data_IF_854602465389
#
_entry.id   IF_854602465389
#
_cell.length_a   1.000
_cell.length_b   1.000
_cell.length_c   1.000
_cell.angle_alpha   90.00
_cell.angle_beta   90.00
_cell.angle_gamma   90.00
#
_symmetry.space_group_name_H-M   'P 1'
#
loop_
_entity.id
_entity.type
_entity.pdbx_description
1 polymer ?
#
# COMPACT_ATOMS: atom_id res chain seq x y z
N UNK A 1 70.31 8.74 49.00
CA UNK A 1 69.05 7.68 48.14
C UNK A 1 67.85 8.16 47.23
N UNK A 2 68.29 8.62 46.03
CA UNK A 2 67.67 9.11 45.40
C UNK A 2 66.63 7.72 44.16
N UNK A 3 65.35 7.54 44.63
CA UNK A 3 64.63 6.33 44.18
C UNK A 3 63.96 7.26 42.86
N UNK A 4 64.05 6.82 41.24
CA UNK A 4 63.98 7.39 40.21
C UNK A 4 63.04 6.46 39.85
N UNK A 5 61.62 6.55 39.84
CA UNK A 5 60.39 5.44 39.34
C UNK A 5 60.56 6.22 37.66
N UNK A 6 60.82 5.67 36.76
CA UNK A 6 60.28 5.46 35.43
C UNK A 6 58.74 5.16 35.12
N UNK A 7 58.05 6.49 34.76
CA UNK A 7 56.81 6.33 34.32
C UNK A 7 57.03 6.04 32.88
N UNK A 8 56.74 4.69 32.07
CA UNK A 8 56.03 4.21 31.01
C UNK A 8 55.23 4.75 30.81
N UNK A 9 54.69 6.12 30.28
CA UNK A 9 53.69 6.11 29.59
C UNK A 9 53.22 5.39 28.35
N UNK A 10 52.05 4.19 28.51
CA UNK A 10 51.50 3.38 27.17
C UNK A 10 50.66 4.30 26.77
N UNK A 11 51.47 4.34 25.56
CA UNK A 11 50.75 4.98 24.54
C UNK A 11 50.02 4.26 23.63
N UNK A 12 48.66 3.61 24.11
CA UNK A 12 47.83 2.78 23.41
C UNK A 12 47.22 3.63 21.91
N UNK A 13 47.51 2.90 21.02
CA UNK A 13 46.92 3.58 19.65
C UNK A 13 45.30 3.60 20.13
N UNK A 14 44.62 4.83 19.15
CA UNK A 14 43.58 5.09 19.25
C UNK A 14 42.88 4.08 18.20
N UNK A 15 42.05 2.38 18.78
CA UNK A 15 41.13 2.24 18.19
C UNK A 15 41.06 2.98 17.09
N UNK A 16 40.81 1.93 15.68
CA UNK A 16 40.71 2.43 14.77
C UNK A 16 39.04 2.63 14.92
N UNK A 17 38.26 3.98 14.42
CA UNK A 17 36.80 4.53 14.75
C UNK A 17 36.35 3.44 13.75
N UNK A 18 35.23 2.25 14.04
CA UNK A 18 34.55 1.68 13.18
C UNK A 18 33.56 2.03 12.85
N UNK A 19 33.27 3.07 12.09
CA UNK A 19 32.57 3.65 11.31
C UNK A 19 31.29 2.69 10.62
N UNK A 20 30.61 2.00 11.60
CA UNK A 20 28.99 1.08 11.06
C UNK A 20 28.06 1.89 10.37
N UNK A 21 28.22 1.88 8.68
CA UNK A 21 27.09 1.88 8.07
C UNK A 21 25.62 1.39 9.10
N UNK A 22 24.58 2.46 8.94
CA UNK A 22 23.49 2.14 10.04
C UNK A 22 22.83 1.07 9.04
N UNK A 23 21.79 -0.05 9.71
CA UNK A 23 21.46 -0.73 9.19
C UNK A 23 20.23 -0.33 7.76
N UNK A 24 20.41 -0.66 6.25
CA UNK A 24 19.23 -0.79 5.80
C UNK A 24 18.22 -1.51 5.66
N UNK A 25 17.01 -1.37 5.11
CA UNK A 25 15.66 -2.24 5.17
C UNK A 25 16.04 -3.83 4.27
N UNK A 26 15.73 -4.91 4.17
CA UNK A 26 16.24 -5.72 3.33
C UNK A 26 15.26 -4.96 1.74
N UNK A 27 16.20 -5.81 0.91
CA UNK A 27 15.96 -5.69 -0.01
C UNK A 27 15.47 -3.81 -0.63
N UNK A 28 16.08 -3.01 0.05
CA UNK A 28 16.20 -1.49 -0.31
C UNK A 28 17.66 -1.48 -1.09
N UNK A 29 16.96 -0.64 -2.39
CA UNK A 29 17.89 -0.49 -3.44
C UNK A 29 18.35 1.02 -3.98
N UNK A 30 18.90 1.48 -4.13
CA UNK A 30 19.05 2.31 -5.27
C UNK A 30 18.77 2.53 -6.55
N UNK A 31 18.16 2.97 -6.93
CA UNK A 31 17.78 2.33 -9.00
C UNK A 31 18.50 4.04 -9.42
N UNK A 32 19.34 3.52 -10.60
CA UNK A 32 19.87 4.19 -11.02
C UNK A 32 18.43 5.10 -11.97
N UNK A 33 19.50 6.38 -12.08
CA UNK A 33 18.29 7.31 -12.85
C UNK A 33 18.35 7.22 -14.22
N UNK A 34 17.04 6.72 -14.81
CA UNK A 34 16.66 6.51 -16.31
C UNK A 34 16.81 7.87 -16.99
N UNK A 35 17.67 7.79 -17.90
CA UNK A 35 18.14 8.36 -18.76
C UNK A 35 16.39 9.16 -20.06
N UNK A 36 15.66 8.33 -20.33
CA UNK A 36 14.15 8.44 -20.34
C UNK A 36 13.06 7.82 -19.56
N UNK A 37 12.45 8.46 -18.93
CA UNK A 37 11.52 7.70 -17.98
C UNK A 37 10.73 7.11 -18.74
N UNK A 38 10.11 5.86 -18.53
CA UNK A 38 9.21 5.24 -19.20
C UNK A 38 7.96 5.83 -19.38
N UNK A 39 7.37 5.61 -19.97
CA UNK A 39 5.99 6.38 -20.48
C UNK A 39 4.93 5.91 -19.20
N UNK A 40 4.21 6.67 -18.79
CA UNK A 40 3.13 6.42 -17.71
C UNK A 40 2.11 5.63 -18.86
N UNK A 41 1.38 4.84 -18.71
CA UNK A 41 0.52 4.10 -19.09
C UNK A 41 -0.77 5.23 -18.84
N UNK A 42 -1.69 5.45 -19.91
CA UNK A 42 -2.58 6.60 -20.13
C UNK A 42 -3.77 6.20 -19.64
N UNK A 43 -4.57 5.97 -18.10
CA UNK A 43 -5.55 5.85 -17.34
C UNK A 43 -6.73 6.61 -18.03
N UNK A 44 -6.83 7.27 -18.73
CA UNK A 44 -7.68 8.03 -20.08
C UNK A 44 -8.17 7.05 -21.07
N UNK A 45 -7.04 5.82 -21.60
CA UNK A 45 -7.26 4.94 -22.67
C UNK A 45 -8.27 3.60 -22.03
N UNK A 46 -8.92 3.61 -20.99
CA UNK A 46 -10.26 3.05 -20.01
C UNK A 46 -11.40 3.57 -19.60
N UNK A 47 -12.21 3.28 -18.91
CA UNK A 47 -13.11 3.62 -18.25
C UNK A 47 -12.49 2.43 -16.51
N UNK A 48 -11.68 3.04 -16.42
CA UNK A 48 -10.87 2.25 -15.56
C UNK A 48 -11.74 2.02 -13.79
N UNK A 49 -12.52 2.94 -13.38
CA UNK A 49 -13.14 2.51 -12.05
C UNK A 49 -14.84 1.86 -12.71
N UNK A 50 -14.87 1.20 -13.76
CA UNK A 50 -16.19 0.81 -14.13
C UNK A 50 -16.00 -0.69 -13.87
N UNK A 51 -16.92 -1.29 -13.52
CA UNK A 51 -16.57 -2.95 -12.92
C UNK A 51 -17.92 -3.55 -13.59
N UNK A 52 -17.90 -4.75 -12.93
CA UNK A 52 -19.06 -5.74 -13.48
C UNK A 52 -20.45 -5.25 -12.24
N UNK A 53 -21.59 -5.38 -12.92
CA UNK A 53 -22.99 -5.55 -11.87
C UNK A 53 -22.70 -6.26 -10.84
N UNK A 54 -23.29 -6.41 -9.88
CA UNK A 54 -23.80 -7.43 -9.01
C UNK A 54 -24.77 -8.24 -9.35
N UNK A 55 -24.77 -9.60 -9.08
CA UNK A 55 -25.70 -10.63 -9.71
C UNK A 55 -27.46 -9.79 -9.30
N UNK A 56 -28.07 -10.18 -9.70
CA UNK A 56 -29.67 -9.70 -9.44
C UNK A 56 -30.34 -10.09 -8.33
N UNK A 57 -29.95 -11.72 -8.02
CA UNK A 57 -30.61 -12.63 -7.22
C UNK A 57 -29.41 -13.42 -6.21
N UNK A 58 -29.82 -13.89 -5.27
CA UNK A 58 -29.01 -14.33 -4.23
C UNK A 58 -28.46 -16.04 -5.01
N UNK A 59 -29.08 -16.79 -5.59
CA UNK A 59 -28.87 -18.15 -5.94
C UNK A 59 -27.75 -17.87 -7.14
N UNK A 60 -27.39 -17.02 -7.63
CA UNK A 60 -26.56 -16.84 -8.63
C UNK A 60 -25.31 -16.38 -8.24
N UNK A 61 -25.67 -15.73 -6.79
CA UNK A 61 -24.17 -14.86 -6.11
C UNK A 61 -23.95 -16.50 -5.27
N UNK A 62 -24.46 -17.16 -4.49
CA UNK A 62 -24.33 -18.22 -3.95
C UNK A 62 -23.30 -18.90 -4.80
N UNK A 63 -23.70 -19.81 -6.11
CA UNK A 63 -23.35 -20.34 -7.02
C UNK A 63 -21.96 -19.73 -7.38
N UNK A 64 -21.52 -18.58 -7.85
CA UNK A 64 -20.28 -17.90 -8.16
C UNK A 64 -19.01 -18.07 -6.90
N UNK A 65 -19.26 -18.39 -5.86
CA UNK A 65 -18.46 -18.43 -4.79
C UNK A 65 -18.17 -19.77 -4.10
N UNK A 66 -19.27 -21.17 -4.65
CA UNK A 66 -19.17 -22.46 -3.72
C UNK A 66 -18.13 -23.02 -3.81
N UNK A 67 -17.06 -22.84 -4.66
CA UNK A 67 -15.94 -23.53 -4.12
C UNK A 67 -14.85 -22.70 -3.05
N UNK A 68 -15.56 -21.39 -3.14
CA UNK A 68 -14.79 -20.61 -1.26
C UNK A 68 -15.54 -21.29 -0.30
N UNK A 69 -16.64 -21.49 -0.56
CA UNK A 69 -17.75 -21.57 0.63
C UNK A 69 -17.36 -23.59 1.00
N UNK A 70 -16.92 -23.85 0.28
CA UNK A 70 -16.82 -25.48 0.16
C UNK A 70 -15.28 -25.47 0.98
N UNK A 71 -14.47 -25.09 0.24
CA UNK A 71 -13.19 -24.81 1.15
C UNK A 71 -13.14 -24.20 2.47
N UNK A 72 -13.74 -23.70 2.80
CA UNK A 72 -14.66 -22.97 4.05
C UNK A 72 -13.65 -21.77 4.79
N UNK A 73 -12.69 -21.21 3.93
CA UNK A 73 -12.40 -19.85 3.71
C UNK A 73 -12.07 -19.55 2.78
N UNK A 74 -12.14 -17.72 2.62
CA UNK A 74 -11.92 -17.00 1.71
C UNK A 74 -9.68 -16.73 1.59
N UNK A 75 -9.86 -16.48 0.87
CA UNK A 75 -7.65 -16.31 0.43
C UNK A 75 -7.49 -15.17 0.02
N UNK A 76 -7.06 -14.31 1.01
CA UNK A 76 -6.88 -13.31 0.22
C UNK A 76 -5.03 -12.43 0.40
N UNK A 77 -4.99 -11.78 -0.22
CA UNK A 77 -3.42 -11.23 -0.78
C UNK A 77 -3.49 -9.81 -0.25
N UNK A 78 -2.46 -9.42 0.75
CA UNK A 78 -2.32 -8.56 1.79
C UNK A 78 -1.16 -8.08 1.94
N UNK A 79 -0.74 -6.84 2.98
CA UNK A 79 0.40 -6.86 3.11
C UNK A 79 0.42 -6.72 4.88
N UNK A 80 1.74 -6.51 5.32
CA UNK A 80 1.59 -6.44 7.27
C UNK A 80 2.09 -5.30 7.76
N UNK A 81 2.58 -4.74 6.65
CA UNK A 81 3.48 -2.85 6.97
C UNK A 81 2.40 -1.56 6.12
N UNK A 82 1.28 -2.03 5.65
CA UNK A 82 0.43 -0.80 5.45
C UNK A 82 -0.21 0.04 7.32
N UNK A 83 0.00 0.25 7.75
CA UNK A 83 -0.22 1.00 9.03
C UNK A 83 -1.75 1.22 8.81
N UNK A 84 -2.77 1.46 9.29
CA UNK A 84 -4.58 2.01 9.20
C UNK A 84 -4.71 0.86 8.13
N UNK A 85 -4.34 -0.05 7.18
CA UNK A 85 -4.82 -0.53 6.12
C UNK A 85 -4.74 -1.91 6.19
N UNK A 86 -3.81 -2.52 6.34
CA UNK A 86 -3.75 -3.80 6.87
C UNK A 86 -1.95 -3.83 7.49
N UNK A 87 -2.17 -4.58 8.79
CA UNK A 87 -0.94 -4.51 9.97
C UNK A 87 -1.00 -5.57 11.19
N UNK A 88 -0.15 -6.04 11.48
CA UNK A 88 -0.40 -7.09 12.39
C UNK A 88 -0.61 -6.13 13.90
N UNK A 89 -1.15 -6.66 14.41
CA UNK A 89 -1.63 -5.44 16.08
C UNK A 89 -0.73 -6.27 16.92
N UNK A 90 0.33 -6.19 17.44
CA UNK A 90 1.32 -6.12 18.09
C UNK A 90 1.22 -6.78 19.76
N UNK A 91 -0.24 -6.63 19.81
CA UNK A 91 -0.99 -6.58 21.22
C UNK A 91 -1.53 -8.13 20.88
N UNK A 92 -2.12 -8.56 19.71
CA UNK A 92 -3.36 -9.55 19.98
C UNK A 92 -2.63 -10.82 18.64
N UNK A 93 -1.45 -9.98 17.57
CA UNK A 93 -0.91 -10.87 16.56
C UNK A 93 -2.09 -11.20 15.50
N UNK A 94 -3.36 -10.19 15.58
CA UNK A 94 -4.02 -10.25 14.54
C UNK A 94 -3.79 -9.34 13.11
N UNK A 95 -4.15 -10.03 11.87
CA UNK A 95 -4.19 -9.08 10.93
C UNK A 95 -5.22 -7.91 10.82
N UNK A 96 -5.34 -6.72 11.11
CA UNK A 96 -6.20 -5.74 11.09
C UNK A 96 -5.71 -4.66 10.29
N UNK A 97 -7.03 -3.77 10.14
CA UNK A 97 -7.13 -2.72 9.13
C UNK A 97 -8.65 -2.61 8.26
N UNK A 98 -8.31 -1.27 7.59
CA UNK A 98 -9.31 -1.38 6.43
C UNK A 98 -9.46 -2.10 5.62
N UNK A 99 -8.25 -2.11 4.78
CA UNK A 99 -8.56 -3.17 3.90
C UNK A 99 -8.78 -4.82 4.08
N UNK A 100 -7.96 -5.35 5.59
CA UNK A 100 -8.63 -6.56 6.10
C UNK A 100 -9.88 -6.18 7.11
N UNK A 101 -10.45 -5.33 7.39
CA UNK A 101 -11.99 -5.30 6.95
C UNK A 101 -12.92 -5.36 6.19
N UNK A 102 -12.49 -4.90 5.18
CA UNK A 102 -13.29 -4.77 3.45
C UNK A 102 -13.21 -6.62 3.35
N UNK A 103 -12.10 -7.02 3.43
CA UNK A 103 -11.82 -8.56 3.36
C UNK A 103 -12.74 -9.40 3.99
N UNK A 104 -13.09 -9.12 5.17
CA UNK A 104 -13.64 -9.44 6.06
C UNK A 104 -15.12 -9.31 6.09
N UNK A 105 -15.78 -8.37 5.31
CA UNK A 105 -17.32 -7.97 4.69
C UNK A 105 -17.46 -8.78 3.57
N UNK A 106 -16.14 -9.38 2.50
CA UNK A 106 -16.61 -10.27 2.05
C UNK A 106 -17.05 -11.64 2.26
N UNK A 107 -15.68 -11.96 3.19
CA UNK A 107 -16.13 -12.99 3.82
C UNK A 107 -17.15 -13.29 4.63
N UNK A 108 -17.66 -12.27 5.21
CA UNK A 108 -19.05 -12.25 5.83
C UNK A 108 -20.01 -12.52 5.29
N UNK A 109 -20.42 -12.04 3.88
CA UNK A 109 -21.06 -12.61 3.12
C UNK A 109 -20.93 -13.91 2.64
N UNK A 110 -19.64 -14.50 2.05
CA UNK A 110 -20.11 -16.09 1.61
C UNK A 110 -20.30 -16.85 3.10
N UNK A 111 -19.93 -16.50 4.17
CA UNK A 111 -19.98 -17.17 4.89
C UNK A 111 -20.54 -17.24 6.36
N UNK A 112 -21.37 -15.67 6.81
CA UNK A 112 -22.02 -15.23 7.78
C UNK A 112 -21.27 -14.83 8.61
N UNK A 113 -19.77 -15.20 8.90
CA UNK A 113 -18.78 -14.39 9.29
C UNK A 113 -17.71 -13.80 8.60
N UNK A 114 -17.03 -12.79 9.69
CA UNK A 114 -15.93 -12.22 8.75
C UNK A 114 -14.54 -12.52 9.20
N UNK A 115 -14.68 -13.80 9.98
CA UNK A 115 -13.50 -14.72 10.80
C UNK A 115 -13.13 -15.87 9.74
N UNK A 116 -13.73 -16.11 8.66
CA UNK A 116 -13.19 -17.01 7.90
C UNK A 116 -12.54 -16.43 6.64
N UNK A 117 -11.65 -15.84 7.19
CA UNK A 117 -10.48 -15.49 5.97
C UNK A 117 -8.67 -16.12 6.17
N UNK A 118 -8.62 -16.28 5.24
CA UNK A 118 -7.08 -17.11 5.27
C UNK A 118 -5.68 -15.91 4.52
N UNK A 119 -5.28 -14.97 5.40
CA UNK A 119 -4.31 -14.13 4.88
C UNK A 119 -2.81 -14.49 4.07
N UNK A 120 -2.75 -14.05 2.88
CA UNK A 120 -1.57 -14.26 2.20
C UNK A 120 -0.58 -13.19 2.14
N UNK A 121 0.42 -12.88 2.75
CA UNK A 121 1.49 -11.62 2.52
C UNK A 121 2.01 -11.81 1.25
N UNK A 122 1.53 -10.77 0.72
CA UNK A 122 2.44 -10.31 -0.47
C UNK A 122 3.02 -9.01 -1.17
N UNK A 123 3.89 -8.98 -1.31
CA UNK A 123 4.68 -7.62 -2.15
C UNK A 123 3.86 -6.68 -2.65
N UNK A 124 3.58 -5.67 -3.12
CA UNK A 124 3.21 -4.61 -4.32
C UNK A 124 3.05 -5.24 -5.44
N UNK A 125 4.37 -5.70 -6.14
CA UNK A 125 4.89 -6.45 -6.93
C UNK A 125 4.20 -7.97 -7.27
N UNK A 126 3.99 -8.97 -6.42
CA UNK A 126 3.57 -10.26 -6.51
C UNK A 126 1.93 -10.31 -6.94
N UNK A 127 1.05 -9.08 -6.24
CA UNK A 127 -0.33 -9.00 -6.43
C UNK A 127 -0.98 -9.66 -7.61
N UNK A 128 -0.10 -9.23 -8.83
CA UNK A 128 -0.88 -9.63 -10.42
C UNK A 128 -0.43 -11.26 -10.11
N UNK A 129 0.71 -11.68 -10.51
CA UNK A 129 0.82 -13.07 -10.22
C UNK A 129 0.56 -13.96 -9.38
N UNK A 130 0.20 -13.65 -8.16
CA UNK A 130 -0.81 -14.29 -7.46
C UNK A 130 -1.91 -13.88 -7.70
N UNK A 131 -3.15 -13.40 -8.05
CA UNK A 131 -3.87 -13.76 -8.68
C UNK A 131 -4.08 -14.47 -9.76
N UNK A 132 -3.13 -14.48 -10.93
CA UNK A 132 -3.30 -15.03 -12.42
C UNK A 132 -3.00 -16.80 -11.84
N UNK A 133 -2.43 -17.20 -10.95
CA UNK A 133 -1.67 -18.37 -10.49
C UNK A 133 -2.75 -18.84 -9.66
N UNK A 134 -3.73 -18.19 -9.03
CA UNK A 134 -4.81 -18.61 -8.44
C UNK A 134 -4.04 -18.66 -6.92
N UNK A 135 -2.99 -18.01 -6.43
CA UNK A 135 -2.48 -18.68 -5.40
C UNK A 135 -3.55 -17.45 -4.08
N UNK A 136 -4.27 -16.57 -4.59
CA UNK A 136 -5.09 -15.75 -3.99
C UNK A 136 -6.32 -15.97 -4.42
N UNK A 137 -7.61 -15.43 -3.96
CA UNK A 137 -9.14 -15.67 -4.23
C UNK A 137 -9.03 -14.37 -5.15
N UNK A 138 -8.88 -13.03 -3.94
CA UNK A 138 -8.89 -11.43 -4.08
C UNK A 138 -7.62 -10.99 -3.63
N UNK A 139 -7.34 -10.03 -4.23
CA UNK A 139 -5.97 -8.97 -3.73
C UNK A 139 -6.84 -7.90 -3.23
N UNK A 140 -6.93 -7.86 -1.65
CA UNK A 140 -7.18 -5.87 -0.72
C UNK A 140 -6.21 -5.81 -0.21
N UNK A 141 -5.25 -4.51 -1.10
CA UNK A 141 -4.03 -4.05 -0.73
C UNK A 141 -3.94 -3.01 -0.99
N UNK A 142 -4.35 -1.80 -1.36
CA UNK A 142 -4.20 -0.20 -1.42
C UNK A 142 -3.92 -0.64 -2.74
N UNK A 143 -4.87 -1.05 -3.85
CA UNK A 143 -3.98 -1.79 -5.12
C UNK A 143 -4.89 -0.53 -6.35
N UNK A 144 -4.29 0.07 -6.46
CA UNK A 144 -4.90 1.21 -7.62
C UNK A 144 -5.65 0.68 -8.91
N UNK A 145 -6.49 1.00 -9.19
CA UNK A 145 -7.42 0.56 -10.84
C UNK A 145 -6.01 1.11 -11.45
N UNK A 146 -5.59 0.86 -13.12
CA UNK A 146 -5.15 1.27 -13.78
C UNK A 146 -5.88 0.38 -15.24
N UNK A 147 -5.45 1.11 -16.23
CA UNK A 147 -5.90 0.45 -17.33
C UNK A 147 -5.03 -0.66 -17.78
N UNK A 148 -3.44 -0.68 -17.46
CA UNK A 148 -2.58 -1.61 -17.09
C UNK A 148 -2.89 -3.11 -16.96
N UNK A 149 -3.81 -2.95 -15.34
CA UNK A 149 -3.58 -3.70 -14.03
C UNK A 149 -4.99 -4.17 -14.79
N UNK A 150 -5.88 -3.46 -15.53
CA UNK A 150 -7.10 -3.91 -15.98
C UNK A 150 -6.85 -4.98 -17.47
N UNK A 151 -5.33 -5.13 -18.13
CA UNK A 151 -5.23 -6.14 -18.91
C UNK A 151 -5.14 -7.25 -18.49
N UNK A 152 -4.55 -7.48 -17.06
CA UNK A 152 -4.05 -8.42 -16.55
C UNK A 152 -4.70 -9.37 -15.53
N UNK A 153 -5.63 -8.34 -14.63
CA UNK A 153 -6.87 -9.03 -13.29
C UNK A 153 -8.00 -7.91 -13.70
N UNK A 154 -8.82 -8.37 -13.27
CA UNK A 154 -10.39 -7.79 -12.97
C UNK A 154 -10.45 -6.85 -11.42
N UNK A 155 -11.07 -6.27 -11.48
CA UNK A 155 -11.22 -4.98 -10.46
C UNK A 155 -12.77 -5.33 -9.71
N UNK A 156 -12.87 -4.81 -8.69
CA UNK A 156 -14.51 -4.47 -8.40
C UNK A 156 -14.77 -2.78 -8.66
N UNK A 157 -15.42 -2.63 -8.40
CA UNK A 157 -15.68 -1.14 -8.08
C UNK A 157 -14.86 -0.75 -7.21
N UNK A 158 -14.91 0.86 -7.52
CA UNK A 158 -13.80 1.28 -6.39
C UNK A 158 -14.15 1.59 -4.98
N UNK A 159 -13.65 1.34 -4.17
CA UNK A 159 -13.69 0.66 -2.74
C UNK A 159 -13.59 2.17 -1.64
N UNK A 160 -12.45 2.65 -1.95
CA UNK A 160 -11.57 4.07 -1.32
C UNK A 160 -11.06 4.07 -2.53
N UNK A 161 -10.85 6.06 -2.49
CA UNK A 161 -10.36 7.12 -3.70
C UNK A 161 -9.14 7.28 -2.53
N UNK A 162 -7.83 7.76 -3.33
CA UNK A 162 -6.82 8.38 -2.75
C UNK A 162 -5.94 8.70 -3.24
N UNK A 163 -5.06 9.64 -3.15
CA UNK A 163 -4.08 10.97 -3.97
C UNK A 163 -2.57 10.68 -3.29
N UNK A 164 -1.71 10.60 -4.71
CA UNK A 164 -0.18 10.46 -4.65
C UNK A 164 -0.10 12.03 -4.02
N UNK A 165 0.96 11.51 -3.20
CA UNK A 165 1.62 13.53 -2.56
C UNK A 165 2.95 12.62 -2.06
N UNK A 166 3.33 13.67 -1.30
CA UNK A 166 4.94 13.65 -0.71
C UNK A 166 4.90 12.99 0.40
N UNK A 167 5.91 12.62 1.13
CA UNK A 167 5.95 12.69 3.05
C UNK A 167 7.41 13.50 3.48
N UNK A 168 7.68 14.37 4.16
CA UNK A 168 8.90 14.31 4.19
C UNK A 168 9.05 15.19 5.73
N UNK A 169 10.17 15.20 6.70
CA UNK A 169 10.09 15.69 7.77
C UNK A 169 9.99 16.79 7.55
N UNK A 170 10.04 17.19 8.76
CA UNK A 170 8.41 18.73 9.62
C UNK A 170 9.97 19.78 9.43
N UNK A 171 11.28 19.55 9.54
CA UNK A 171 12.31 20.24 9.23
C UNK A 171 12.81 20.71 7.72
N UNK A 172 12.59 19.30 6.67
CA UNK A 172 13.02 19.47 5.42
C UNK A 172 12.59 20.49 4.67
N UNK A 173 12.71 21.18 3.57
CA UNK A 173 12.83 22.28 2.32
C UNK A 173 11.67 22.23 1.97
N UNK A 174 11.07 20.26 1.37
CA UNK A 174 10.79 19.39 0.34
C UNK A 174 8.75 20.54 1.31
N UNK A 175 8.21 21.13 0.00
CA UNK A 175 6.66 21.34 -0.19
C UNK A 175 6.02 21.20 -1.49
N UNK A 176 6.45 20.56 -2.54
CA UNK A 176 6.49 19.81 -3.88
C UNK A 176 6.93 19.14 -4.26
N UNK A 177 6.81 18.45 -5.63
CA UNK A 177 7.06 17.63 -6.61
C UNK A 177 9.10 18.20 -6.90
N UNK A 178 8.52 19.49 -7.46
CA UNK A 178 9.83 19.66 -7.72
C UNK A 178 11.27 19.92 -7.34
N UNK A 179 10.43 20.37 -5.48
CA UNK A 179 11.72 20.10 -5.13
C UNK A 179 12.35 18.98 -4.69
N UNK A 180 12.07 17.57 -5.24
CA UNK A 180 12.53 16.05 -4.82
C UNK A 180 13.38 16.16 -5.98
N UNK A 181 13.96 17.12 -7.00
CA UNK A 181 14.93 16.80 -7.52
C UNK A 181 16.66 16.94 -7.11
N UNK A 182 17.25 15.87 -7.35
CA UNK A 182 18.30 15.28 -6.83
C UNK A 182 18.20 14.74 -5.61
N UNK A 183 17.48 14.53 -4.91
CA UNK A 183 16.49 13.67 -3.88
C UNK A 183 16.71 12.56 -3.98
N UNK A 184 16.91 11.58 -2.55
CA UNK A 184 16.61 10.75 -2.27
C UNK A 184 15.25 10.23 -1.69
N UNK A 185 15.21 9.96 -2.77
CA UNK A 185 12.94 9.19 -2.60
C UNK A 185 12.64 7.87 -2.62
N UNK A 186 12.16 7.32 -1.45
CA UNK A 186 11.40 6.06 -1.23
C UNK A 186 10.10 6.10 -1.77
N UNK A 187 10.55 4.75 -2.39
CA UNK A 187 8.89 4.30 -3.31
C UNK A 187 9.18 2.83 -3.02
N UNK A 188 8.03 2.01 -2.92
CA UNK A 188 7.40 0.49 -3.03
C UNK A 188 7.71 0.22 -4.44
N UNK A 189 8.49 -1.17 -4.77
CA UNK A 189 8.43 -2.04 -5.60
C UNK A 189 7.38 -2.19 -6.30
N UNK A 190 6.73 -1.75 -7.55
CA UNK A 190 5.88 -2.62 -7.96
C UNK A 190 4.28 -1.68 -7.94
N UNK A 191 4.31 -0.93 -7.43
CA UNK A 191 2.99 0.44 -6.90
C UNK A 191 3.24 1.65 -8.32
N UNK A 192 2.36 2.53 -8.28
CA UNK A 192 1.70 3.60 -9.04
C UNK A 192 2.76 4.75 -9.26
N UNK A 193 2.69 4.36 -7.42
CA UNK A 193 3.57 5.60 -6.87
C UNK A 193 5.48 5.85 -7.07
N UNK A 194 5.88 4.88 -7.65
CA UNK A 194 6.89 4.37 -7.65
C UNK A 194 7.27 5.12 -9.06
N UNK A 195 6.37 4.57 -10.47
CA UNK A 195 6.07 5.19 -11.71
C UNK A 195 6.08 6.25 -11.81
N UNK A 196 5.50 7.01 -11.31
CA UNK A 196 5.48 8.12 -11.44
C UNK A 196 6.73 9.26 -10.78
N UNK A 197 7.00 8.44 -9.43
CA UNK A 197 8.42 9.66 -8.79
C UNK A 197 9.64 9.49 -10.02
N UNK A 198 9.47 8.17 -11.09
CA UNK A 198 10.33 8.41 -12.09
C UNK A 198 10.09 9.15 -13.08
N UNK A 199 8.91 10.09 -13.18
CA UNK A 199 8.60 10.91 -13.95
C UNK A 199 8.91 12.49 -13.98
N UNK A 200 9.34 12.57 -12.70
CA UNK A 200 9.47 13.86 -11.99
C UNK A 200 10.92 14.32 -12.67
N UNK A 201 10.91 15.63 -12.88
CA UNK A 201 11.83 16.25 -13.74
C UNK A 201 12.45 17.53 -13.33
N UNK A 202 13.86 17.65 -12.34
CA UNK A 202 14.31 16.64 -12.74
C UNK A 202 15.02 15.78 -12.21
N UNK A 203 15.84 14.90 -11.96
CA UNK A 203 15.33 13.18 -11.83
C UNK A 203 15.65 13.25 -10.11
N UNK A 204 15.28 11.97 -9.34
CA UNK A 204 15.35 12.11 -8.60
C UNK A 204 16.31 10.68 -8.30
N UNK A 205 16.38 10.62 -7.12
CA UNK A 205 17.47 9.74 -6.90
C UNK A 205 16.47 8.48 -6.51
N UNK A 206 15.76 7.72 -6.58
CA UNK A 206 14.94 6.77 -6.67
C UNK A 206 15.38 5.79 -5.87
N UNK A 207 14.93 5.43 -4.69
CA UNK A 207 15.34 4.03 -3.62
C UNK A 207 14.11 3.56 -3.29
N UNK A 208 14.21 2.32 -3.92
CA UNK A 208 13.31 1.00 -4.16
C UNK A 208 13.34 0.28 -3.18
N UNK A 209 12.04 -0.24 -2.07
CA UNK A 209 11.89 -0.81 -1.14
C UNK A 209 10.68 -2.01 -1.20
N UNK A 210 10.75 -2.96 -0.60
CA UNK A 210 9.35 -3.99 0.00
C UNK A 210 8.11 -3.85 0.52
N UNK A 211 8.24 -2.57 1.52
CA UNK A 211 7.31 -2.51 2.07
C UNK A 211 6.87 -0.63 2.47
N UNK A 212 6.03 -0.03 2.77
CA UNK A 212 5.96 0.93 3.46
C UNK A 212 6.76 1.38 4.49
N UNK A 213 6.26 0.58 5.62
CA UNK A 213 7.48 0.39 6.71
C UNK A 213 8.66 0.73 6.30
N UNK A 214 9.39 0.01 5.53
CA UNK A 214 10.67 0.00 4.97
C UNK A 214 11.40 1.43 4.43
N UNK A 215 9.94 2.02 3.80
CA UNK A 215 9.86 3.68 3.39
C UNK A 215 10.42 4.71 4.92
N UNK A 216 9.48 4.45 5.98
CA UNK A 216 9.37 4.73 7.35
C UNK A 216 10.39 4.88 7.76
N UNK A 217 11.48 3.44 7.73
CA UNK A 217 12.80 3.52 8.45
C UNK A 217 13.82 4.34 8.09
N UNK A 218 13.68 3.69 6.93
CA UNK A 218 14.44 4.79 5.47
C UNK A 218 14.68 5.84 5.54
N UNK A 219 13.17 6.60 6.03
CA UNK A 219 13.00 8.09 6.11
C UNK A 219 13.56 8.99 7.59
N UNK A 220 13.13 7.84 8.71
CA UNK A 220 13.94 7.70 10.32
C UNK A 220 15.06 8.16 10.33
N UNK A 221 16.03 7.16 9.72
CA UNK A 221 17.12 7.10 9.73
C UNK A 221 18.03 7.99 8.72
N UNK A 222 17.40 9.22 7.97
CA UNK A 222 18.10 9.59 7.41
C UNK A 222 18.86 9.17 6.11
N UNK A 223 18.33 8.29 5.68
CA UNK A 223 18.85 7.33 4.18
C UNK A 223 18.02 7.80 3.23
N UNK A 224 16.89 8.43 3.41
CA UNK A 224 16.08 8.84 2.01
C UNK A 224 15.49 10.53 2.47
N UNK A 225 15.37 11.52 1.56
CA UNK A 225 15.13 12.78 2.25
C UNK A 225 13.01 13.01 1.61
N UNK A 226 12.82 11.81 1.56
CA UNK A 226 11.14 11.89 1.13
C UNK A 226 10.81 10.47 0.71
N UNK A 227 9.24 10.45 1.28
CA UNK A 227 8.38 9.30 0.66
C UNK A 227 7.50 9.66 -0.58
N UNK A 228 7.15 9.13 -1.45
CA UNK A 228 6.24 9.49 -2.11
C UNK A 228 5.29 7.97 -2.45
N UNK A 229 3.83 8.53 -2.13
CA UNK A 229 3.12 7.36 -1.44
C UNK A 229 1.85 8.24 -2.05
N UNK A 230 0.68 7.21 -1.79
CA UNK A 230 -0.81 7.72 -1.73
C UNK A 230 -1.44 8.39 0.01
N UNK A 231 -2.08 9.28 -0.08
CA UNK A 231 -1.93 10.46 0.89
C UNK A 231 -2.86 9.63 2.32
N UNK A 232 -3.32 8.25 1.87
CA UNK A 232 -3.90 7.34 2.81
C UNK A 232 -2.65 6.57 3.32
N UNK A 233 -2.05 6.20 3.20
CA UNK A 233 -0.74 5.64 3.21
C UNK A 233 0.35 6.35 4.30
N UNK A 234 0.48 7.57 3.29
CA UNK A 234 1.25 8.80 3.91
C UNK A 234 0.71 9.12 5.01
N UNK A 235 -0.20 8.75 5.80
CA UNK A 235 -1.44 8.76 6.48
C UNK A 235 -1.02 7.89 8.16
N UNK A 236 -1.20 6.78 7.33
CA UNK A 236 -0.71 5.66 8.50
C UNK A 236 1.12 5.60 9.01
N UNK A 237 1.70 6.07 7.94
CA UNK A 237 3.29 6.98 8.23
C UNK A 237 3.21 7.55 9.24
N UNK A 238 2.75 8.38 9.36
CA UNK A 238 2.70 10.04 9.72
C UNK A 238 2.01 9.81 11.31
N UNK A 239 1.04 8.19 11.59
CA UNK A 239 0.50 7.74 12.72
C UNK A 239 1.51 7.49 13.32
N UNK A 240 2.72 6.90 13.05
CA UNK A 240 4.20 6.47 13.66
C UNK A 240 5.19 7.43 14.32
N UNK A 241 5.18 8.56 13.22
CA UNK A 241 5.92 9.20 13.36
C UNK A 241 5.39 10.98 13.77
N UNK A 242 5.09 11.71 14.40
CA UNK A 242 5.11 13.13 14.61
C UNK A 242 5.82 14.14 13.70
N UNK A 243 7.27 13.84 13.58
CA UNK A 243 8.07 14.52 13.31
C UNK A 243 8.03 14.57 11.82
N UNK A 244 6.91 13.73 10.57
CA UNK A 244 6.64 14.03 9.92
C UNK A 244 5.10 14.76 9.24
N UNK A 245 5.17 15.23 7.84
CA UNK A 245 4.40 15.64 7.20
C UNK A 245 4.06 15.29 6.12
N UNK A 246 3.06 15.37 5.70
CA UNK A 246 2.26 15.01 4.00
C UNK A 246 2.65 16.22 3.35
N UNK A 247 3.08 17.01 2.35
CA UNK A 247 3.32 17.81 1.53
C UNK A 247 2.97 18.18 0.15
N UNK A 248 2.87 19.45 -0.36
CA UNK A 248 2.12 19.42 -1.90
C UNK A 248 0.83 19.47 -1.87
N UNK A 249 0.36 19.35 -3.39
CA UNK A 249 -0.84 18.95 -3.72
C UNK A 249 -0.72 17.42 -4.01
N UNK A 250 -1.76 16.99 -4.37
CA UNK A 250 -1.90 15.85 -5.04
C UNK A 250 -1.41 15.64 -6.46
N UNK A 251 -0.26 14.62 -6.46
CA UNK A 251 0.25 14.46 -8.28
C UNK A 251 -0.50 13.47 -9.17
N UNK A 252 -1.35 12.76 -8.56
CA UNK A 252 -2.39 11.63 -9.32
C UNK A 252 -3.73 10.90 -8.46
N UNK A 253 -4.70 10.75 -8.75
CA UNK A 253 -5.73 10.26 -8.61
C UNK A 253 -5.31 8.77 -8.07
N UNK A 254 -5.79 7.88 -7.46
CA UNK A 254 -5.26 6.53 -6.73
C UNK A 254 -7.11 5.81 -6.34
N UNK A 255 -7.47 5.91 -7.53
CA UNK A 255 -8.65 4.68 -7.67
C UNK A 255 -8.33 3.10 -7.07
N UNK A 256 -8.94 2.64 -5.10
CA UNK A 256 -8.16 1.60 -4.67
C UNK A 256 -9.54 0.56 -5.49
N UNK A 257 -9.42 -0.63 -6.21
CA UNK A 257 -10.30 -1.86 -6.17
C UNK A 257 -9.80 -2.97 -5.72
N UNK A 258 -10.56 -4.16 -5.51
CA UNK A 258 -10.39 -5.61 -4.86
C UNK A 258 -9.69 -5.98 -6.20
N UNK A 259 -8.61 -6.36 -6.52
CA UNK A 259 -8.18 -6.86 -7.43
C UNK A 259 -8.63 -8.38 -7.45
N UNK A 260 -9.36 -9.15 -8.87
CA UNK A 260 -9.65 -10.95 -8.37
C UNK A 260 -9.32 -10.97 -9.93
N UNK A 261 -9.06 -12.63 -10.34
CA UNK A 261 -8.22 -13.46 -11.34
C UNK A 261 -9.33 -12.90 -12.53
N UNK A 262 -9.12 -12.97 -13.74
CA UNK A 262 -9.63 -11.93 -15.00
C UNK A 262 -10.80 -13.42 -15.69
N UNK A 263 -10.27 -14.56 -14.89
CA UNK A 263 -11.07 -15.46 -15.37
C UNK A 263 -12.50 -15.88 -14.34
N UNK A 264 -12.39 -15.14 -13.36
CA UNK A 264 -13.63 -15.33 -12.39
C UNK A 264 -14.55 -14.10 -12.58
N UNK A 265 -15.02 -13.42 -13.21
CA UNK A 265 -16.47 -12.86 -13.22
C UNK A 265 -17.01 -13.05 -12.23
N UNK A 266 -17.90 -13.87 -12.02
CA UNK A 266 -19.04 -14.52 -10.99
C UNK A 266 -18.01 -13.95 -9.64
N UNK A 267 -16.77 -14.17 -9.29
CA UNK A 267 -16.09 -13.45 -7.91
C UNK A 267 -16.35 -12.00 -8.02
N UNK A 268 -15.98 -11.48 -9.14
CA UNK A 268 -16.40 -9.78 -9.34
C UNK A 268 -17.42 -9.13 -8.87
N UNK A 269 -18.36 -9.90 -9.49
CA UNK A 269 -20.02 -9.68 -9.05
C UNK A 269 -20.21 -10.03 -7.85
N UNK A 270 -20.43 -10.83 -7.02
CA UNK A 270 -19.97 -11.14 -5.71
C UNK A 270 -19.52 -10.17 -4.88
N UNK A 271 -18.66 -9.68 -5.18
CA UNK A 271 -17.64 -8.73 -4.64
C UNK A 271 -18.09 -7.48 -4.53
N UNK A 272 -18.58 -6.86 -5.98
CA UNK A 272 -19.11 -5.57 -6.04
C UNK A 272 -21.16 -5.79 -5.34
N UNK A 273 -21.63 -7.18 -5.05
CA UNK A 273 -22.65 -6.80 -4.40
C UNK A 273 -22.10 -6.79 -2.78
N UNK A 274 -21.22 -7.14 -2.17
CA UNK A 274 -21.20 -6.86 -0.90
C UNK A 274 -20.43 -5.67 -1.10
N UNK A 275 -19.92 -4.64 -1.64
CA UNK A 275 -19.66 -3.50 -1.69
C UNK A 275 -20.54 -2.78 -1.61
N UNK A 276 -22.04 -3.12 -2.47
CA UNK A 276 -22.88 -1.95 -2.69
C UNK A 276 -23.52 -2.36 -1.27
N UNK A 277 -23.96 -3.44 -0.53
CA UNK A 277 -24.10 -3.49 0.66
C UNK A 277 -23.71 -2.77 1.93
N UNK A 278 -22.30 -2.71 2.19
CA UNK A 278 -21.63 -1.82 3.13
C UNK A 278 -21.72 -0.56 2.61
N UNK A 279 -21.85 -0.03 1.04
CA UNK A 279 -22.18 1.30 1.17
C UNK A 279 -23.60 1.27 1.48
N UNK A 280 -24.70 1.34 1.18
CA UNK A 280 -26.25 0.84 1.63
C UNK A 280 -26.18 1.21 3.48
N UNK A 281 -25.46 0.23 3.83
CA UNK A 281 -26.01 0.18 5.27
C UNK A 281 -25.52 0.73 5.95
N UNK A 282 -24.35 1.58 5.48
CA UNK A 282 -23.25 2.50 6.74
C UNK A 282 -22.33 1.55 7.12
N UNK A 283 -22.05 0.19 7.08
CA UNK A 283 -20.55 -0.39 7.30
C UNK A 283 -19.81 0.05 6.66
N UNK A 284 -19.42 0.66 5.82
CA UNK A 284 -17.93 1.57 4.99
C UNK A 284 -17.93 2.76 5.57
N UNK A 285 -18.96 3.39 5.99
CA UNK A 285 -19.09 4.89 6.72
C UNK A 285 -17.94 3.81 8.42
N UNK A 286 -18.44 3.02 8.86
CA UNK A 286 -18.18 2.96 10.09
C UNK A 286 -16.74 2.38 9.92
N UNK A 287 -16.16 1.55 9.09
CA UNK A 287 -14.91 1.46 8.85
C UNK A 287 -14.17 2.37 7.95
N UNK A 288 -14.87 3.66 7.71
CA UNK A 288 -13.80 4.78 7.27
C UNK A 288 -13.50 4.85 8.75
N UNK A 289 -14.48 5.61 9.79
CA UNK A 289 -14.40 6.16 11.10
C UNK A 289 -13.56 5.69 11.97
N UNK A 290 -13.53 4.13 11.86
CA UNK A 290 -12.80 3.16 12.78
C UNK A 290 -11.18 3.29 12.42
N UNK A 291 -10.95 3.98 11.44
CA UNK A 291 -9.38 3.55 10.71
C UNK A 291 -8.52 4.44 9.99
N UNK A 292 -9.77 5.82 9.31
CA UNK A 292 -9.08 6.85 8.60
C UNK A 292 -9.20 8.16 8.94
N UNK A 293 -9.69 8.66 10.31
CA UNK A 293 -10.22 9.60 10.53
C UNK A 293 -8.94 10.59 10.78
N UNK A 294 -8.19 10.04 10.56
CA UNK A 294 -6.74 11.14 10.39
C UNK A 294 -6.70 11.41 9.27
N UNK A 295 -7.59 11.12 8.13
CA UNK A 295 -7.72 11.86 7.07
C UNK A 295 -8.46 12.70 6.63
N UNK A 296 -9.52 13.01 7.97
CA UNK A 296 -10.69 13.91 8.08
C UNK A 296 -11.83 13.00 8.15
N UNK A 297 -12.86 14.01 8.33
CA UNK A 297 -14.70 13.54 8.53
C UNK A 297 -14.64 12.20 7.45
N UNK A 298 -15.19 11.00 7.33
CA UNK A 298 -15.83 10.10 6.65
C UNK A 298 -16.15 10.93 5.35
N UNK A 299 -15.82 10.70 3.91
CA UNK A 299 -16.42 11.91 2.97
C UNK A 299 -18.02 10.44 2.40
N UNK A 300 -18.55 10.75 1.56
CA UNK A 300 -19.25 10.23 0.68
C UNK A 300 -18.49 8.41 0.07
N UNK A 301 -19.04 7.30 0.35
CA UNK A 301 -18.09 5.98 -0.25
C UNK A 301 -18.71 6.20 -1.57
N UNK A 302 -17.09 5.79 -2.50
CA UNK A 302 -16.84 6.09 -3.49
C UNK A 302 -18.27 5.56 -4.60
N UNK A 303 -19.00 6.06 -5.26
CA UNK A 303 -19.80 5.54 -6.68
C UNK A 303 -19.51 4.68 -7.09
N UNK A 304 -20.67 3.69 -7.52
CA UNK A 304 -20.40 2.31 -7.92
C UNK A 304 -20.34 2.19 -9.52
N UNK A 305 -19.49 2.35 -10.01
CA UNK A 305 -19.63 2.25 -11.97
C UNK A 305 -19.63 0.95 -12.14
N UNK A 306 -20.51 0.50 -13.35
CA UNK A 306 -20.49 -0.34 -14.31
C UNK A 306 -20.70 0.07 -15.69
N UNK A 307 -19.90 -1.37 -16.00
CA UNK A 307 -19.95 -1.17 -17.66
C UNK A 307 -20.90 -2.18 -18.66
N UNK A 308 -21.61 -2.99 -17.70
CA UNK A 308 -22.69 -4.26 -18.28
C UNK A 308 -24.06 -3.68 -18.31
#
# INVERSE_FOLDING_TARGET
MVLTGCQQASTADPLPEVTLAPPTPAGMEESAPESTPPSLPNDDDCDRTASLRPFPNRTAAEHAVQNIRNRGRLIVGLDIGSNLFSFRDPITGEITGFDADIAGEVARDIFGTPSQVEYRILSSADRIQALEENRVDIVVKTMSITCEHRKQVEFSTEYLSANQRILAPRDSLIRQASDLSGKRVCAVKGTTSRRRVQQIQPPVNLVDVVTWADCLVALQQRQVDAVSADDSILAGLVSQDPYLHIVGPSMNREPYGIGINMNNPGLVRFVNGTLERIRRDGTWNTLYRKWLTVLGPAPAPPVARYSD
#
